data_IF_839155246036
#
_entry.id   IF_839155246036
#
_cell.length_a   1.000
_cell.length_b   1.000
_cell.length_c   1.000
_cell.angle_alpha   90.00
_cell.angle_beta   90.00
_cell.angle_gamma   90.00
#
_symmetry.space_group_name_H-M   'P 1'
#
loop_
_entity.id
_entity.type
_entity.pdbx_description
1 polymer ?
#
# COMPACT_ATOMS: atom_id res chain seq x y z
N UNK A 1 11.09 -25.15 -19.34
CA UNK A 1 11.08 -23.85 -18.13
C UNK A 1 12.05 -23.23 -18.04
N UNK A 2 12.56 -22.45 -18.86
CA UNK A 2 14.05 -21.72 -18.76
C UNK A 2 14.46 -21.03 -17.52
N UNK A 3 15.32 -21.32 -16.79
CA UNK A 3 15.73 -20.94 -15.47
C UNK A 3 16.56 -19.70 -15.96
N UNK A 4 15.98 -18.62 -15.35
CA UNK A 4 16.82 -17.04 -15.59
C UNK A 4 17.63 -17.18 -14.14
N UNK A 5 18.92 -16.63 -14.69
CA UNK A 5 20.28 -16.99 -13.89
C UNK A 5 20.42 -15.61 -12.84
N UNK A 6 20.89 -16.28 -11.66
CA UNK A 6 21.26 -15.13 -10.49
C UNK A 6 22.65 -14.16 -11.56
N UNK A 7 22.52 -12.85 -10.79
CA UNK A 7 23.62 -12.25 -11.44
C UNK A 7 23.78 -11.65 -9.98
N UNK A 8 24.57 -11.76 -9.36
CA UNK A 8 24.85 -10.89 -8.36
C UNK A 8 26.55 -9.93 -8.72
N UNK A 9 26.21 -8.75 -8.40
CA UNK A 9 26.75 -7.68 -8.19
C UNK A 9 27.54 -7.17 -7.28
N UNK A 10 28.85 -7.67 -6.95
CA UNK A 10 29.72 -7.35 -5.80
C UNK A 10 30.68 -6.03 -5.86
N UNK A 11 30.29 -5.03 -5.54
CA UNK A 11 31.67 -3.82 -5.83
C UNK A 11 31.96 -2.80 -4.23
N UNK A 12 33.16 -3.82 -3.68
CA UNK A 12 34.05 -2.78 -3.51
C UNK A 12 34.41 -1.30 -2.61
N UNK A 13 34.96 -1.89 -1.10
CA UNK A 13 35.97 -1.21 -0.26
C UNK A 13 35.25 0.24 -0.02
N UNK A 14 35.06 0.18 1.56
CA UNK A 14 34.85 1.34 2.16
C UNK A 14 36.31 1.91 2.81
N UNK A 15 36.73 2.99 2.19
CA UNK A 15 37.97 3.53 3.54
C UNK A 15 37.59 4.10 4.38
N UNK A 16 37.86 3.67 5.79
CA UNK A 16 38.09 4.59 7.17
C UNK A 16 38.77 5.79 7.20
N UNK A 17 38.01 6.68 7.32
CA UNK A 17 38.83 7.71 7.61
C UNK A 17 39.46 7.69 9.08
N UNK A 18 40.85 7.72 9.70
CA UNK A 18 40.49 7.94 10.88
C UNK A 18 40.51 9.33 11.33
N UNK A 19 40.46 8.97 12.61
CA UNK A 19 39.98 10.38 13.91
C UNK A 19 41.30 10.65 14.40
N UNK A 20 41.56 11.48 13.94
CA UNK A 20 42.73 12.77 14.59
C UNK A 20 42.50 12.89 16.59
N UNK A 21 43.01 12.38 17.15
CA UNK A 21 43.48 12.97 18.62
C UNK A 21 43.89 14.13 18.87
N UNK A 22 43.15 14.74 19.05
CA UNK A 22 43.60 16.40 19.52
C UNK A 22 44.04 16.30 21.29
N UNK A 23 45.14 16.64 21.34
CA UNK A 23 45.72 16.50 22.97
C UNK A 23 46.22 18.17 23.29
N UNK A 24 44.87 18.34 24.21
CA UNK A 24 45.39 19.73 24.66
C UNK A 24 46.06 19.13 26.19
N UNK A 25 46.57 20.37 26.84
CA UNK A 25 47.44 20.23 27.72
C UNK A 25 45.98 20.42 29.01
N UNK A 26 46.48 19.92 30.36
CA UNK A 26 45.68 19.80 31.13
C UNK A 26 45.67 20.56 32.48
N UNK A 27 44.59 21.44 33.18
CA UNK A 27 44.72 22.38 33.93
C UNK A 27 44.43 21.58 35.10
N UNK A 28 45.16 21.18 36.58
CA UNK A 28 45.05 21.03 37.76
C UNK A 28 44.39 21.51 38.31
N UNK A 29 43.08 20.27 38.83
CA UNK A 29 42.50 20.78 40.52
C UNK A 29 42.82 21.02 41.57
N UNK A 30 42.70 22.24 42.16
CA UNK A 30 43.53 22.10 43.38
C UNK A 30 42.79 22.69 44.66
N UNK A 31 41.34 22.51 44.32
CA UNK A 31 40.84 22.85 45.88
C UNK A 31 39.41 21.77 45.78
N UNK A 32 38.88 20.97 47.37
CA UNK A 32 38.55 19.94 47.47
C UNK A 32 37.19 20.75 47.11
N UNK A 33 36.20 19.68 46.15
CA UNK A 33 35.06 20.02 45.40
C UNK A 33 35.37 20.22 43.84
N UNK A 34 36.74 20.57 43.75
CA UNK A 34 36.90 20.76 42.14
C UNK A 34 36.86 19.88 40.76
N UNK A 35 36.35 20.52 39.79
CA UNK A 35 35.69 18.90 38.68
C UNK A 35 36.46 19.01 37.62
N UNK A 36 36.96 18.49 36.93
CA UNK A 36 37.48 18.39 35.11
C UNK A 36 36.65 17.93 34.75
N UNK A 37 36.56 18.46 33.47
CA UNK A 37 35.26 17.72 32.27
C UNK A 37 36.08 17.29 30.95
N UNK A 38 35.90 16.37 29.95
CA UNK A 38 36.65 16.44 28.84
C UNK A 38 34.71 15.78 28.06
N UNK A 39 34.64 16.42 26.69
CA UNK A 39 33.86 16.15 26.14
C UNK A 39 34.02 14.35 25.61
N UNK A 40 32.79 13.52 25.54
CA UNK A 40 33.11 12.39 25.47
C UNK A 40 32.24 11.93 23.57
N UNK A 41 33.15 12.11 23.19
CA UNK A 41 32.81 11.83 21.54
C UNK A 41 32.77 10.15 20.96
N UNK A 42 31.28 9.78 20.70
CA UNK A 42 31.56 8.38 19.72
C UNK A 42 30.86 8.38 18.22
N UNK A 43 31.02 7.65 17.51
CA UNK A 43 30.69 7.22 16.31
C UNK A 43 30.05 5.94 15.44
N UNK A 44 28.95 5.88 15.13
CA UNK A 44 28.46 4.68 14.78
C UNK A 44 29.30 4.55 13.36
N UNK A 45 29.52 2.74 13.33
CA UNK A 45 30.39 2.22 11.95
C UNK A 45 29.24 0.66 11.47
N UNK A 46 29.84 0.40 10.53
CA UNK A 46 28.84 -0.66 10.43
C UNK A 46 29.89 -1.02 8.37
N UNK A 47 30.17 -2.39 8.81
CA UNK A 47 31.28 -2.52 7.52
C UNK A 47 30.65 -3.60 7.04
N UNK A 48 28.93 -4.02 7.20
CA UNK A 48 28.12 -4.15 6.15
C UNK A 48 26.77 -3.94 6.36
N UNK A 49 26.27 -2.88 5.52
CA UNK A 49 24.82 -2.78 5.91
C UNK A 49 24.15 -3.60 5.11
N UNK A 50 23.04 -3.84 6.35
CA UNK A 50 21.56 -4.27 5.95
C UNK A 50 20.89 -3.85 4.35
N UNK A 51 20.32 -4.92 3.84
CA UNK A 51 20.17 -4.92 2.72
C UNK A 51 18.48 -4.84 2.51
N UNK A 52 18.10 -4.11 1.78
CA UNK A 52 16.39 -3.80 1.54
C UNK A 52 15.87 -5.22 1.11
N UNK A 53 14.49 -5.79 2.34
CA UNK A 53 13.69 -6.35 2.76
C UNK A 53 12.60 -6.18 2.26
N UNK A 54 11.77 -6.32 1.60
CA UNK A 54 10.23 -6.30 1.36
C UNK A 54 9.52 -6.96 1.58
N UNK A 55 8.61 -6.94 2.68
CA UNK A 55 7.44 -7.87 3.23
C UNK A 55 6.01 -7.26 3.15
N UNK A 56 4.98 -6.92 2.58
CA UNK A 56 3.81 -6.28 2.71
C UNK A 56 2.09 -7.27 2.66
N UNK A 57 1.77 -7.10 3.66
CA UNK A 57 0.41 -8.02 3.47
C UNK A 57 -0.80 -6.92 2.66
N UNK A 58 -1.56 -7.37 1.98
CA UNK A 58 -2.31 -7.32 1.26
C UNK A 58 -3.86 -8.02 2.13
N UNK A 59 -4.78 -7.55 2.57
CA UNK A 59 -6.01 -7.93 3.27
C UNK A 59 -7.14 -7.36 2.42
N UNK A 60 -7.81 -7.72 1.51
CA UNK A 60 -9.01 -7.85 0.67
C UNK A 60 -10.60 -7.86 1.84
N UNK A 61 -11.29 -7.01 1.32
CA UNK A 61 -12.85 -7.31 1.80
C UNK A 61 -13.24 -8.22 0.76
N UNK A 62 -14.53 -8.89 0.44
CA UNK A 62 -15.15 -9.69 -0.71
C UNK A 62 -15.31 -9.43 -1.99
N UNK A 63 -15.27 -7.86 -1.89
CA UNK A 63 -15.41 -7.14 -2.95
C UNK A 63 -16.63 -7.55 -4.18
N UNK A 64 -17.57 -8.09 -3.31
CA UNK A 64 -19.21 -8.35 -3.82
C UNK A 64 -19.53 -7.01 -3.50
N UNK A 65 -20.98 -6.92 -4.79
CA UNK A 65 -21.77 -5.84 -5.03
C UNK A 65 -22.82 -6.39 -5.79
N UNK A 66 -24.29 -5.76 -5.11
CA UNK A 66 -25.36 -6.18 -5.89
C UNK A 66 -25.89 -4.69 -6.32
N UNK A 67 -26.13 -4.80 -7.56
CA UNK A 67 -26.99 -3.85 -8.64
C UNK A 67 -28.29 -3.58 -8.05
N UNK A 68 -28.83 -2.68 -7.54
CA UNK A 68 -30.34 -2.47 -7.76
C UNK A 68 -30.82 -1.06 -8.43
N UNK A 69 -32.18 -2.09 -9.32
CA UNK A 69 -32.74 -0.90 -9.80
C UNK A 69 -34.05 -0.61 -8.78
N UNK A 70 -34.52 0.76 -8.95
CA UNK A 70 -35.43 1.04 -7.89
C UNK A 70 -37.10 0.55 -8.21
N UNK A 71 -37.02 0.68 -9.83
CA UNK A 71 -38.63 0.13 -10.24
C UNK A 71 -37.85 0.08 -11.78
N UNK A 72 -38.37 -1.36 -12.69
CA UNK A 72 -38.11 -2.20 -13.51
C UNK A 72 -39.47 -1.54 -14.57
N UNK A 73 -40.67 -1.24 -13.75
CA UNK A 73 -41.71 -0.58 -14.67
C UNK A 73 -42.69 -1.39 -14.79
N UNK A 74 -43.46 -1.71 -15.61
CA UNK A 74 -44.62 -2.88 -15.73
C UNK A 74 -44.37 -2.75 -16.94
N UNK A 75 -44.45 -4.33 -17.49
CA UNK A 75 -44.47 -4.42 -18.71
C UNK A 75 -45.51 -4.04 -19.65
N UNK A 76 -45.73 -3.89 -21.16
CA UNK A 76 -46.69 -3.09 -21.83
C UNK A 76 -46.76 -3.99 -22.89
N UNK A 77 -47.38 -5.31 -22.92
CA UNK A 77 -47.38 -5.94 -24.14
C UNK A 77 -47.38 -5.59 -25.48
N UNK A 78 -48.02 -4.84 -25.45
CA UNK A 78 -48.09 -3.79 -27.11
C UNK A 78 -47.02 -3.17 -27.66
N UNK A 79 -45.95 -2.50 -26.72
CA UNK A 79 -44.77 -2.32 -27.22
C UNK A 79 -43.97 -3.03 -26.95
N UNK A 80 -43.54 -4.14 -26.01
CA UNK A 80 -42.98 -5.14 -26.00
C UNK A 80 -41.69 -5.02 -25.01
N UNK A 81 -42.13 -3.63 -23.79
CA UNK A 81 -40.94 -2.46 -23.34
C UNK A 81 -41.58 -2.15 -21.66
N UNK A 82 -41.19 -1.77 -20.99
CA UNK A 82 -41.15 -1.85 -19.45
C UNK A 82 -41.71 -0.19 -19.62
N UNK A 83 -42.86 0.15 -19.18
CA UNK A 83 -43.41 1.64 -18.64
C UNK A 83 -43.08 1.60 -17.64
N UNK A 84 -42.71 3.18 -17.33
CA UNK A 84 -43.03 3.63 -15.73
C UNK A 84 -41.52 2.79 -15.44
N UNK A 85 -40.21 2.55 -15.59
CA UNK A 85 -39.70 2.50 -15.31
C UNK A 85 -38.54 3.90 -13.98
N UNK A 86 -38.43 3.85 -13.16
CA UNK A 86 -37.79 4.75 -11.78
C UNK A 86 -36.59 4.38 -11.66
N UNK A 87 -35.67 6.20 -11.56
CA UNK A 87 -34.55 6.23 -11.23
C UNK A 87 -33.23 5.61 -12.01
N UNK A 88 -31.98 5.83 -11.24
CA UNK A 88 -30.78 4.85 -12.04
C UNK A 88 -30.71 3.63 -10.99
N UNK A 89 -30.29 2.71 -11.40
CA UNK A 89 -29.56 2.02 -10.46
C UNK A 89 -28.61 2.11 -9.76
N UNK A 90 -28.30 1.33 -8.26
CA UNK A 90 -27.73 2.23 -7.63
C UNK A 90 -26.63 0.38 -7.10
N UNK A 91 -25.02 0.71 -7.12
CA UNK A 91 -24.40 0.07 -6.33
C UNK A 91 -24.09 -0.11 -5.00
N UNK A 92 -24.45 -1.22 -4.43
CA UNK A 92 -24.06 -1.54 -2.90
C UNK A 92 -23.32 -2.71 -2.31
N UNK A 93 -22.77 -2.14 -1.37
CA UNK A 93 -21.93 -4.14 -0.91
C UNK A 93 -22.59 -3.90 0.61
N UNK A 94 -21.93 -4.66 1.66
CA UNK A 94 -21.80 -5.13 3.14
C UNK A 94 -20.51 -4.42 3.29
N UNK A 95 -21.03 -3.57 4.50
CA UNK A 95 -19.48 -2.70 5.26
C UNK A 95 -18.31 -3.21 5.51
N UNK A 96 -17.44 -2.87 4.68
CA UNK A 96 -16.06 -3.04 4.74
C UNK A 96 -15.80 -4.07 3.34
N UNK A 97 -16.99 -4.73 2.30
CA UNK A 97 -16.57 -5.57 1.50
C UNK A 97 -15.94 -5.23 0.30
N UNK A 98 -15.82 -3.47 0.33
CA UNK A 98 -14.98 -3.14 -1.05
C UNK A 98 -13.77 -2.35 -0.76
N UNK A 99 -13.04 -2.77 0.64
CA UNK A 99 -11.98 -1.96 1.28
C UNK A 99 -10.65 -3.05 0.95
N UNK A 100 -9.68 -2.55 0.90
CA UNK A 100 -8.49 -3.18 0.26
C UNK A 100 -7.66 -2.23 1.80
N UNK A 101 -7.07 -3.34 2.36
CA UNK A 101 -5.72 -2.67 3.56
C UNK A 101 -4.77 -3.28 3.30
N UNK A 102 -3.60 -2.39 3.05
CA UNK A 102 -2.21 -2.53 2.87
C UNK A 102 -0.85 -2.76 4.49
N UNK A 103 -0.44 -3.37 5.00
CA UNK A 103 0.21 -2.95 6.28
C UNK A 103 1.87 -3.85 5.71
N UNK A 104 2.60 -2.79 6.13
CA UNK A 104 4.32 -2.45 5.09
C UNK A 104 5.10 -3.55 6.42
N UNK A 105 5.47 -4.25 6.64
CA UNK A 105 6.64 -4.99 7.49
C UNK A 105 8.05 -4.67 7.02
N UNK A 106 8.27 -3.98 6.00
CA UNK A 106 9.88 -4.12 5.31
C UNK A 106 10.30 -3.22 5.96
N UNK A 107 12.01 -3.04 5.96
CA UNK A 107 13.01 -2.10 6.10
C UNK A 107 13.07 -1.15 4.97
N UNK A 108 12.06 -0.81 4.08
CA UNK A 108 12.20 0.22 3.25
C UNK A 108 10.64 0.64 3.44
N UNK A 109 10.57 2.02 2.60
CA UNK A 109 9.22 2.16 2.55
C UNK A 109 8.47 2.27 1.63
N UNK A 110 7.66 1.77 1.32
CA UNK A 110 7.20 1.32 0.16
C UNK A 110 5.66 2.17 -0.63
N UNK A 111 5.25 2.18 -2.27
CA UNK A 111 4.42 2.77 -2.84
C UNK A 111 3.32 1.57 -3.06
N UNK A 112 1.96 1.77 -2.51
CA UNK A 112 0.91 0.57 -3.56
C UNK A 112 0.22 1.62 -4.06
N UNK A 113 0.27 1.31 -5.29
CA UNK A 113 -0.98 1.70 -6.29
C UNK A 113 -2.27 0.67 -6.60
N UNK A 114 -3.40 1.24 -6.56
CA UNK A 114 -4.48 0.80 -6.39
C UNK A 114 -5.54 0.81 -7.85
N UNK A 115 -5.83 0.04 -8.38
CA UNK A 115 -6.41 0.03 -9.94
C UNK A 115 -7.51 -1.15 -10.57
N UNK A 116 -8.20 -0.44 -10.97
CA UNK A 116 -9.53 -1.45 -11.58
C UNK A 116 -9.66 -1.61 -12.82
N UNK A 117 -9.92 -2.64 -13.28
CA UNK A 117 -10.15 -3.08 -15.15
C UNK A 117 -11.39 -4.13 -15.14
N UNK A 118 -12.08 -3.73 -16.22
CA UNK A 118 -13.61 -3.84 -15.92
C UNK A 118 -13.28 -5.43 -17.02
N UNK A 119 -14.03 -6.44 -17.30
CA UNK A 119 -14.41 -7.46 -18.16
C UNK A 119 -14.29 -7.12 -19.07
N UNK A 120 -14.15 -7.80 -20.33
CA UNK A 120 -14.50 -6.80 -21.46
C UNK A 120 -15.81 -7.05 -22.12
N UNK A 121 -16.80 -7.92 -21.43
CA UNK A 121 -18.57 -7.94 -21.45
C UNK A 121 -18.95 -6.78 -20.62
N UNK A 122 -17.97 -6.41 -19.58
CA UNK A 122 -18.37 -5.13 -18.67
C UNK A 122 -18.06 -3.61 -18.67
N UNK A 123 -17.30 -3.83 -19.85
CA UNK A 123 -16.65 -2.64 -20.04
C UNK A 123 -16.97 -0.89 -19.86
N UNK A 124 -18.75 -0.83 -19.43
CA UNK A 124 -19.50 0.27 -18.94
C UNK A 124 -19.42 0.10 -17.80
N UNK A 125 -19.01 -0.70 -17.17
CA UNK A 125 -18.88 -0.63 -15.58
C UNK A 125 -17.64 -0.15 -15.30
N UNK A 126 -17.29 0.90 -14.29
CA UNK A 126 -15.78 1.90 -14.36
C UNK A 126 -16.04 1.53 -12.23
N UNK A 127 -14.64 0.93 -12.15
CA UNK A 127 -14.30 0.77 -10.82
C UNK A 127 -13.36 2.03 -10.39
N UNK A 128 -13.25 2.67 -9.45
CA UNK A 128 -12.45 3.95 -9.01
C UNK A 128 -12.02 3.63 -7.54
N UNK A 129 -10.81 3.42 -7.06
CA UNK A 129 -10.47 3.92 -5.54
C UNK A 129 -10.71 5.15 -5.39
N UNK A 130 -11.06 5.29 -3.92
CA UNK A 130 -10.67 6.56 -3.23
C UNK A 130 -9.66 7.67 -3.19
N UNK A 131 -8.48 6.95 -3.24
CA UNK A 131 -7.31 7.29 -3.88
C UNK A 131 -6.35 6.17 -4.91
N UNK A 132 -5.75 6.84 -5.77
CA UNK A 132 -4.49 5.92 -6.44
C UNK A 132 -3.43 5.65 -6.20
N UNK A 133 -3.01 5.80 -5.22
CA UNK A 133 -1.83 5.52 -4.52
C UNK A 133 -1.53 5.34 -2.94
N UNK A 134 -0.70 4.90 -2.56
CA UNK A 134 -0.23 5.26 -0.67
C UNK A 134 0.92 5.13 -0.61
N UNK A 135 1.77 5.82 0.46
CA UNK A 135 3.01 5.85 0.78
C UNK A 135 3.08 5.05 1.68
N UNK A 136 3.31 3.76 2.07
CA UNK A 136 3.74 3.42 3.40
C UNK A 136 4.90 3.57 4.36
N UNK A 137 5.37 4.12 5.16
CA UNK A 137 7.28 4.00 5.76
C UNK A 137 7.29 2.75 6.33
N UNK A 138 8.84 2.95 6.20
CA UNK A 138 9.56 1.84 6.54
C UNK A 138 9.04 1.40 8.30
N UNK A 139 9.22 -0.22 8.66
CA UNK A 139 8.57 -0.57 9.60
C UNK A 139 10.35 -0.75 10.43
N UNK A 140 10.88 -0.63 10.31
CA UNK A 140 12.26 -0.37 11.12
C UNK A 140 12.35 0.39 11.91
N UNK A 141 12.48 -0.11 13.49
CA UNK A 141 11.97 1.05 14.58
C UNK A 141 10.55 0.75 14.91
N UNK A 142 10.08 0.16 14.43
CA UNK A 142 8.37 0.07 14.94
C UNK A 142 7.62 -1.47 15.48
N UNK A 143 7.19 -0.96 16.32
CA UNK A 143 6.59 -2.37 16.65
C UNK A 143 5.91 -3.03 15.92
N UNK A 144 5.78 -4.06 16.13
CA UNK A 144 5.35 -5.50 14.71
C UNK A 144 3.63 -4.85 14.76
N UNK A 145 3.05 -4.97 16.26
CA UNK A 145 1.18 -4.33 15.99
C UNK A 145 1.10 -2.84 15.23
N UNK A 146 2.43 -2.08 15.37
CA UNK A 146 1.71 -0.85 15.05
C UNK A 146 3.03 -0.17 13.46
N UNK A 147 3.10 -1.59 12.93
CA UNK A 147 3.56 -1.56 11.40
C UNK A 147 2.44 -0.61 10.57
N UNK A 148 3.46 0.70 9.52
CA UNK A 148 2.89 1.43 8.64
C UNK A 148 1.50 0.98 8.00
N UNK A 149 0.82 1.12 7.61
CA UNK A 149 -0.51 0.67 7.38
C UNK A 149 -1.60 1.88 6.71
N UNK A 150 -1.92 1.38 5.51
CA UNK A 150 -3.22 2.45 4.83
C UNK A 150 -4.27 1.58 3.97
N UNK A 151 -5.55 1.81 3.84
CA UNK A 151 -6.53 1.25 3.09
C UNK A 151 -7.15 2.16 2.32
N UNK A 152 -7.69 1.34 0.98
CA UNK A 152 -8.43 2.20 0.04
C UNK A 152 -9.49 1.61 -0.49
N UNK A 153 -11.18 1.88 -0.45
CA UNK A 153 -12.07 1.78 -0.90
C UNK A 153 -12.16 1.86 -2.36
N UNK A 154 -13.03 0.95 -2.83
CA UNK A 154 -13.45 0.55 -4.27
C UNK A 154 -14.84 1.06 -4.06
N UNK A 155 -15.02 2.12 -5.12
CA UNK A 155 -16.60 2.54 -5.75
C UNK A 155 -16.65 1.97 -7.26
N UNK A 156 -17.68 1.46 -7.47
CA UNK A 156 -18.39 1.36 -8.66
C UNK A 156 -19.30 1.91 -9.39
N UNK A 157 -19.31 2.37 -10.82
CA UNK A 157 -20.44 3.13 -11.20
C UNK A 157 -20.98 2.54 -12.81
N UNK A 158 -22.10 2.62 -13.26
CA UNK A 158 -22.09 2.59 -14.96
C UNK A 158 -23.82 1.41 -14.32
N UNK A 159 -24.18 0.38 -15.28
CA UNK A 159 -25.09 -0.21 -14.95
C UNK A 159 -24.98 -1.42 -15.32
N UNK A 160 -25.09 -3.02 -14.32
CA UNK A 160 -25.36 -3.95 -14.85
C UNK A 160 -26.21 -4.78 -15.37
N UNK A 161 -26.34 -5.34 -16.25
CA UNK A 161 -27.25 -6.06 -17.19
C UNK A 161 -28.16 -7.02 -16.55
N UNK A 162 -29.56 -6.62 -16.41
CA UNK A 162 -30.54 -7.98 -16.41
C UNK A 162 -30.30 -9.33 -15.91
N UNK A 163 -29.42 -9.64 -17.05
CA UNK A 163 -29.13 -11.27 -17.67
C UNK A 163 -28.04 -11.47 -16.42
N UNK A 164 -27.53 -10.80 -15.61
CA UNK A 164 -26.75 -11.25 -14.71
C UNK A 164 -27.31 -11.13 -13.77
N UNK A 165 -28.15 -12.67 -12.95
CA UNK A 165 -28.66 -13.22 -11.74
C UNK A 165 -28.10 -14.01 -10.66
N UNK A 166 -26.35 -14.23 -10.98
CA UNK A 166 -25.51 -14.82 -10.12
C UNK A 166 -24.41 -13.94 -9.99
N UNK A 167 -23.85 -14.11 -9.20
CA UNK A 167 -22.35 -13.48 -8.68
C UNK A 167 -21.31 -13.98 -10.29
N UNK A 168 -20.87 -12.83 -11.02
CA UNK A 168 -20.09 -13.04 -11.74
C UNK A 168 -18.65 -12.24 -12.03
N UNK A 169 -17.81 -12.38 -12.35
CA UNK A 169 -16.66 -11.70 -12.32
C UNK A 169 -17.08 -10.34 -13.42
N UNK A 170 -17.12 -8.98 -12.95
CA UNK A 170 -17.15 -8.09 -13.74
C UNK A 170 -15.76 -6.85 -14.00
N UNK A 171 -15.44 -7.54 -13.32
CA UNK A 171 -13.59 -6.71 -13.49
C UNK A 171 -12.84 -6.90 -12.38
N UNK A 172 -11.27 -6.90 -12.45
CA UNK A 172 -10.30 -6.89 -10.87
C UNK A 172 -9.52 -5.95 -10.76
N UNK A 173 -9.68 -5.64 -9.25
CA UNK A 173 -8.72 -5.16 -8.76
C UNK A 173 -7.54 -5.18 -8.20
N UNK A 174 -6.40 -4.52 -8.54
CA UNK A 174 -5.20 -4.98 -8.31
C UNK A 174 -4.77 -3.93 -7.39
N UNK A 175 -3.61 -4.28 -6.80
CA UNK A 175 -2.74 -3.42 -5.50
C UNK A 175 -1.63 -3.74 -6.26
N UNK A 176 -0.64 -2.85 -6.88
CA UNK A 176 0.87 -3.05 -7.17
C UNK A 176 1.96 -2.50 -6.30
N UNK A 177 3.17 -3.07 -5.60
CA UNK A 177 4.23 -2.65 -4.81
C UNK A 177 5.15 -1.81 -5.72
N UNK A 178 5.53 -0.45 -5.26
CA UNK A 178 6.65 0.20 -6.01
C UNK A 178 7.58 0.34 -4.76
N UNK A 179 8.91 0.71 -4.88
CA UNK A 179 9.73 1.06 -4.34
C UNK A 179 9.28 2.73 -4.14
N UNK A 180 9.99 3.64 -3.04
CA UNK A 180 9.72 4.84 -3.80
C UNK A 180 10.62 5.49 -3.55
N UNK A 181 10.56 6.43 -4.66
CA UNK A 181 11.50 7.37 -5.67
C UNK A 181 12.38 8.01 -4.58
#
# INVERSE_FOLDING_TARGET
MRIKKLTAVAMTGMMVFGMGTSVCAASPITQIGGADTKDVKATYATNQAAQTVYSVDIAWGDMQYTYTVPSEGTWNPEKHQFDGALGAGVWSCSDGADKVKVTNHSNAAVKAAFTYEAESDYQSINGSFDKQDATLQTAEGTEVLEAPTDTATLSLSGALKKNVQAPTKIGTATVTLNAVD
#
